data_IF_919624765486
#
_entry.id   IF_919624765486
#
_cell.length_a   1.000
_cell.length_b   1.000
_cell.length_c   1.000
_cell.angle_alpha   90.00
_cell.angle_beta   90.00
_cell.angle_gamma   90.00
#
_symmetry.space_group_name_H-M   'P 1'
#
loop_
_entity.id
_entity.type
_entity.pdbx_description
1 polymer ?
#
# COMPACT_ATOMS: atom_id res chain seq x y z
N UNK A 1 0.65 11.62 -19.49
CA UNK A 1 0.70 11.20 -17.90
C UNK A 1 1.74 11.38 -17.21
N UNK A 2 1.04 11.95 -15.71
CA UNK A 2 2.31 12.93 -15.05
C UNK A 2 3.22 12.00 -14.04
N UNK A 3 4.57 12.63 -14.00
CA UNK A 3 5.70 11.77 -12.70
C UNK A 3 5.19 13.08 -11.79
N UNK A 4 5.14 12.33 -10.54
CA UNK A 4 5.75 13.29 -9.08
C UNK A 4 6.98 12.96 -8.53
N UNK A 5 8.20 14.01 -8.92
CA UNK A 5 9.30 13.34 -8.01
C UNK A 5 8.90 14.01 -6.47
N UNK A 6 9.48 13.12 -5.69
CA UNK A 6 9.57 14.01 -4.34
C UNK A 6 10.74 13.42 -3.68
N UNK A 7 11.13 14.43 -2.78
CA UNK A 7 12.04 13.82 -2.06
C UNK A 7 11.46 13.98 0.04
N UNK A 8 11.67 12.58 -0.32
CA UNK A 8 10.77 11.81 1.50
C UNK A 8 11.64 11.22 2.31
N UNK A 9 11.77 11.49 3.22
CA UNK A 9 12.38 10.65 4.86
C UNK A 9 12.24 9.21 4.65
N UNK A 10 13.60 8.38 4.45
CA UNK A 10 13.20 7.23 4.17
C UNK A 10 13.84 6.24 5.37
N UNK A 11 14.30 6.67 6.57
CA UNK A 11 14.68 6.00 7.75
C UNK A 11 13.68 5.50 8.92
N UNK A 12 12.76 4.43 8.74
CA UNK A 12 12.09 4.24 9.46
C UNK A 12 11.88 3.88 11.04
N UNK A 13 13.75 3.73 11.25
CA UNK A 13 14.28 3.63 12.18
C UNK A 13 14.43 5.04 12.84
N UNK A 14 14.62 5.82 12.54
CA UNK A 14 15.69 7.46 12.72
C UNK A 14 14.12 8.02 12.98
N UNK A 15 14.13 8.97 14.07
CA UNK A 15 13.66 9.94 13.66
C UNK A 15 13.71 11.22 12.55
N UNK A 16 12.69 11.50 11.82
CA UNK A 16 12.61 12.70 10.77
C UNK A 16 13.02 13.46 11.49
N UNK A 17 14.19 14.96 11.12
CA UNK A 17 14.99 15.79 11.78
C UNK A 17 14.51 17.10 11.46
N UNK A 18 13.02 16.43 10.14
CA UNK A 18 12.56 17.95 10.09
C UNK A 18 11.03 17.40 8.75
N UNK A 19 10.37 17.80 8.13
CA UNK A 19 9.68 17.73 7.14
C UNK A 19 9.67 15.99 6.91
N UNK A 20 8.55 14.95 6.36
CA UNK A 20 8.61 14.03 5.84
C UNK A 20 8.82 13.88 4.09
N UNK A 21 8.58 15.19 3.51
CA UNK A 21 8.44 15.54 2.14
C UNK A 21 9.08 16.97 2.32
N UNK A 22 10.37 17.00 1.81
CA UNK A 22 11.05 18.20 1.53
C UNK A 22 10.59 18.68 0.64
N UNK A 23 10.35 18.48 -0.87
CA UNK A 23 10.36 19.04 -1.84
C UNK A 23 9.41 17.91 -2.80
N UNK A 24 8.56 18.51 -3.58
CA UNK A 24 7.79 17.67 -4.45
C UNK A 24 7.36 18.23 -5.72
N UNK A 25 7.39 17.64 -7.27
CA UNK A 25 7.46 18.62 -8.02
C UNK A 25 7.02 17.37 -9.44
N UNK A 26 6.19 17.99 -10.20
CA UNK A 26 5.26 16.75 -11.29
C UNK A 26 6.31 17.45 -12.86
N UNK A 27 6.48 16.18 -13.43
CA UNK A 27 6.85 16.49 -14.57
C UNK A 27 6.17 15.54 -15.51
N UNK A 28 6.75 15.69 -16.54
CA UNK A 28 6.05 14.88 -17.86
C UNK A 28 6.33 13.68 -18.02
N UNK A 29 5.60 12.55 -17.81
CA UNK A 29 6.43 11.02 -17.64
C UNK A 29 7.48 10.86 -18.56
N UNK A 30 8.76 9.91 -17.91
CA UNK A 30 9.67 9.60 -19.00
C UNK A 30 10.50 10.74 -18.92
N UNK A 31 10.55 11.64 -18.19
CA UNK A 31 11.89 12.47 -18.03
C UNK A 31 12.26 12.74 -16.44
N UNK A 32 13.35 13.07 -16.34
CA UNK A 32 14.42 12.67 -15.12
C UNK A 32 13.59 13.79 -14.13
N UNK A 33 14.28 13.16 -12.49
CA UNK A 33 14.32 14.28 -11.29
C UNK A 33 14.38 15.49 -12.06
N UNK A 34 13.37 16.32 -11.76
CA UNK A 34 13.58 17.89 -11.89
C UNK A 34 14.55 18.64 -10.72
N UNK A 35 15.15 20.02 -11.24
CA UNK A 35 16.45 20.37 -10.30
C UNK A 35 16.25 20.67 -8.99
N UNK A 36 14.82 21.21 -9.15
CA UNK A 36 13.92 21.49 -7.43
C UNK A 36 14.20 20.39 -6.61
N UNK A 37 14.04 19.23 -7.19
CA UNK A 37 13.98 17.93 -6.20
C UNK A 37 15.74 17.46 -6.04
N UNK A 38 17.09 17.32 -7.23
CA UNK A 38 17.60 16.59 -7.23
C UNK A 38 18.83 18.20 -6.47
N UNK A 39 18.88 19.27 -6.67
CA UNK A 39 19.75 20.50 -5.48
C UNK A 39 19.16 20.76 -4.16
N UNK A 40 18.53 19.79 -3.58
CA UNK A 40 18.42 19.54 -2.51
C UNK A 40 18.60 18.31 -1.99
N UNK A 41 18.38 17.06 -2.87
CA UNK A 41 19.10 15.84 -2.03
C UNK A 41 20.43 15.90 -1.70
N UNK A 42 20.73 15.41 -1.09
CA UNK A 42 22.38 15.18 -0.16
C UNK A 42 22.72 13.67 -0.17
N UNK A 43 23.48 13.10 -0.19
CA UNK A 43 24.06 11.56 -0.12
C UNK A 43 24.05 11.51 1.92
N UNK A 44 23.79 10.67 1.87
CA UNK A 44 23.20 10.10 3.54
C UNK A 44 22.37 11.18 4.44
N UNK A 45 21.95 12.31 4.15
CA UNK A 45 20.67 12.58 4.50
C UNK A 45 19.60 12.20 5.20
N UNK A 46 19.44 11.03 4.95
CA UNK A 46 18.52 10.02 4.83
C UNK A 46 17.12 10.25 4.10
N UNK A 47 17.37 11.11 3.75
CA UNK A 47 16.39 11.85 2.36
C UNK A 47 15.86 10.56 1.59
N UNK A 48 15.47 10.26 0.61
CA UNK A 48 15.24 9.43 -0.83
C UNK A 48 14.55 10.61 -1.89
N UNK A 49 15.23 10.28 -3.05
CA UNK A 49 14.18 10.92 -4.29
C UNK A 49 13.34 9.77 -4.30
N UNK A 50 12.08 10.25 -4.41
CA UNK A 50 10.96 9.08 -5.17
C UNK A 50 10.08 9.42 -6.27
N UNK A 51 9.46 8.53 -7.11
CA UNK A 51 8.73 8.93 -8.15
C UNK A 51 7.19 8.42 -8.20
N UNK A 52 5.94 9.13 -7.96
CA UNK A 52 5.07 8.11 -8.12
C UNK A 52 4.73 8.82 -9.13
N UNK A 53 3.83 7.65 -9.54
CA UNK A 53 3.04 7.62 -11.18
C UNK A 53 1.48 8.37 -10.72
N UNK A 54 1.26 9.44 -11.58
CA UNK A 54 -0.02 10.21 -11.21
C UNK A 54 -0.70 9.38 -12.15
N UNK A 55 -1.62 8.44 -11.74
CA UNK A 55 -2.72 8.08 -13.10
C UNK A 55 -4.01 8.98 -12.90
N UNK A 56 -4.66 9.54 -13.81
CA UNK A 56 -6.01 10.34 -13.45
C UNK A 56 -6.85 8.78 -13.21
N UNK A 57 -6.64 7.70 -13.83
CA UNK A 57 -7.68 6.46 -13.58
C UNK A 57 -7.72 6.30 -11.87
N UNK A 58 -9.43 6.32 -11.84
CA UNK A 58 -9.77 6.48 -10.78
C UNK A 58 -9.67 4.91 -9.85
N UNK A 59 -8.99 5.17 -8.90
CA UNK A 59 -8.40 3.86 -7.95
C UNK A 59 -9.51 2.95 -7.66
N UNK A 60 -9.49 1.70 -8.75
CA UNK A 60 -10.84 0.65 -8.42
C UNK A 60 -10.84 0.05 -7.21
N UNK A 61 -11.46 0.46 -6.34
CA UNK A 61 -11.41 -0.07 -4.99
C UNK A 61 -13.02 -1.41 -4.89
N UNK A 62 -12.37 -2.14 -4.44
CA UNK A 62 -13.50 -3.42 -4.09
C UNK A 62 -14.49 -2.87 -3.65
N UNK A 63 -15.50 -3.18 -4.04
CA UNK A 63 -16.94 -3.22 -3.26
C UNK A 63 -16.28 -3.60 -2.15
N UNK A 64 -17.71 -3.82 -0.64
CA UNK A 64 -17.37 -4.71 0.23
C UNK A 64 -17.40 -5.73 0.49
N UNK A 65 -18.49 -6.50 -0.53
CA UNK A 65 -18.85 -7.65 -1.19
C UNK A 65 -18.03 -8.50 -2.10
N UNK A 66 -17.27 -7.89 -2.78
CA UNK A 66 -16.28 -7.99 -3.58
C UNK A 66 -15.27 -8.72 -2.53
N UNK A 67 -14.67 -7.34 -1.93
CA UNK A 67 -13.93 -8.20 -0.99
C UNK A 67 -13.98 -9.43 0.48
N UNK A 68 -15.30 -9.24 0.15
CA UNK A 68 -16.30 -10.41 1.32
C UNK A 68 -15.82 -11.62 0.73
N UNK A 69 -16.38 -11.77 -0.81
CA UNK A 69 -15.77 -13.12 -1.10
C UNK A 69 -14.46 -13.38 -1.35
N UNK A 70 -13.75 -12.28 -2.06
CA UNK A 70 -12.20 -12.58 -2.08
C UNK A 70 -11.48 -13.08 -0.59
N UNK A 71 -11.65 -12.76 0.38
CA UNK A 71 -11.18 -13.21 1.73
C UNK A 71 -11.53 -14.39 2.01
N UNK A 72 -13.07 -14.49 1.88
CA UNK A 72 -13.43 -15.97 2.43
C UNK A 72 -12.79 -17.02 1.46
N UNK A 73 -13.01 -16.88 -0.01
CA UNK A 73 -12.73 -17.85 -0.74
C UNK A 73 -11.04 -17.90 -0.66
N UNK A 74 -10.26 -17.09 -0.22
CA UNK A 74 -8.80 -17.31 -0.05
C UNK A 74 -8.18 -17.86 1.13
N UNK A 75 -9.39 -17.76 2.43
CA UNK A 75 -9.56 -18.16 3.72
C UNK A 75 -9.41 -19.67 3.12
N UNK A 76 -10.59 -19.90 2.95
CA UNK A 76 -10.82 -21.69 2.27
C UNK A 76 -10.21 -22.40 1.32
N UNK A 77 -9.68 -21.65 0.43
CA UNK A 77 -8.24 -22.22 -0.03
C UNK A 77 -6.92 -22.72 0.43
N UNK A 78 -7.01 -21.57 1.77
CA UNK A 78 -5.78 -21.61 2.11
C UNK A 78 -5.89 -22.77 3.39
N UNK A 79 -7.07 -23.01 4.16
CA UNK A 79 -7.83 -24.23 5.44
C UNK A 79 -7.32 -25.65 4.61
N UNK A 80 -8.39 -25.49 3.25
CA UNK A 80 -8.09 -26.65 2.45
C UNK A 80 -6.90 -27.20 2.49
N UNK A 81 -5.54 -26.68 1.91
CA UNK A 81 -4.45 -27.37 1.75
C UNK A 81 -3.96 -27.29 2.42
N UNK A 82 -4.35 -26.74 3.83
CA UNK A 82 -3.16 -26.82 5.28
C UNK A 82 -3.80 -28.01 6.35
N UNK A 83 -4.93 -27.88 6.02
CA UNK A 83 -5.68 -29.14 6.96
C UNK A 83 -7.29 -29.12 6.78
N UNK A 84 -7.09 -30.22 5.61
CA UNK A 84 -8.46 -30.52 4.94
C UNK A 84 -9.10 -31.30 5.87
N UNK A 85 -9.06 -32.02 6.91
CA UNK A 85 -9.75 -32.94 7.74
C UNK A 85 -9.97 -31.88 8.64
N UNK A 86 -9.78 -30.88 8.79
CA UNK A 86 -10.66 -30.06 10.06
C UNK A 86 -11.00 -28.25 9.41
N UNK A 87 -10.86 -28.57 7.87
CA UNK A 87 -11.61 -27.72 7.40
C UNK A 87 -12.81 -26.31 7.29
N UNK A 88 -13.69 -27.17 7.69
CA UNK A 88 -15.09 -26.74 7.77
C UNK A 88 -14.94 -25.81 9.39
N UNK A 89 -14.47 -26.95 10.24
CA UNK A 89 -14.22 -26.41 11.97
C UNK A 89 -13.27 -24.96 11.78
N UNK A 90 -12.28 -25.43 11.15
CA UNK A 90 -11.54 -23.66 11.31
C UNK A 90 -11.89 -22.96 10.44
N UNK A 91 -12.77 -23.24 9.20
CA UNK A 91 -13.36 -22.32 8.44
C UNK A 91 -14.16 -21.26 9.52
N UNK A 92 -15.24 -21.68 10.13
CA UNK A 92 -16.30 -21.89 10.91
C UNK A 92 -15.58 -20.56 11.99
N UNK A 93 -14.88 -20.94 12.98
CA UNK A 93 -14.57 -20.15 14.10
C UNK A 93 -13.63 -18.71 13.29
N UNK A 94 -13.22 -18.78 11.98
CA UNK A 94 -12.48 -18.14 11.89
C UNK A 94 -13.20 -16.97 11.09
N UNK A 95 -14.68 -17.40 10.89
CA UNK A 95 -15.49 -16.51 10.80
C UNK A 95 -16.11 -16.15 11.57
N UNK A 96 -16.20 -16.32 12.53
CA UNK A 96 -17.33 -15.95 14.05
C UNK A 96 -16.20 -15.09 14.62
N UNK A 97 -14.49 -15.46 14.27
CA UNK A 97 -13.48 -14.52 14.84
C UNK A 97 -13.35 -13.66 14.74
N UNK A 98 -13.87 -12.97 13.37
CA UNK A 98 -13.57 -12.12 12.32
C UNK A 98 -14.20 -11.40 11.12
N UNK A 99 -15.44 -10.90 12.25
CA UNK A 99 -16.57 -10.80 11.22
C UNK A 99 -16.98 -10.13 10.48
N UNK A 100 -16.57 -8.57 11.25
CA UNK A 100 -15.86 -7.58 10.40
C UNK A 100 -14.82 -7.84 8.81
N UNK A 101 -14.21 -8.32 9.52
CA UNK A 101 -12.90 -8.80 8.22
C UNK A 101 -13.59 -9.13 6.93
N UNK A 102 -14.15 -10.35 7.63
CA UNK A 102 -15.07 -11.46 6.34
C UNK A 102 -16.20 -10.74 6.10
N UNK A 103 -16.68 -9.71 6.53
CA UNK A 103 -18.24 -8.90 5.89
C UNK A 103 -17.27 -7.56 4.82
N UNK A 104 -15.64 -7.69 4.42
CA UNK A 104 -15.11 -6.92 3.40
C UNK A 104 -14.89 -5.72 4.12
N UNK A 105 -15.12 -4.84 5.96
CA UNK A 105 -15.18 -4.03 6.21
C UNK A 105 -13.31 -4.31 6.39
N UNK A 106 -12.63 -2.90 6.70
CA UNK A 106 -11.62 -2.21 6.59
C UNK A 106 -11.89 -1.25 7.86
N UNK A 107 -11.15 -1.19 9.06
CA UNK A 107 -10.98 -0.35 9.83
C UNK A 107 -9.87 0.82 8.75
N UNK A 108 -10.87 1.92 8.55
CA UNK A 108 -9.37 3.18 8.13
C UNK A 108 -9.06 3.64 8.95
#
# INVERSE_FOLDING_TARGET
MKWRYSLRWKLPRTPCPGPHELVSDVVEAGLPAPESVMSRWVPGAGYAVCVDFLDERQIRRWSDERKAAARRRNMERRVNRIAPLFADELIERELETRPAYFRGKSAR
#
